data_IF_312204741707
#
_entry.id   IF_312204741707
#
_cell.length_a   1.000
_cell.length_b   1.000
_cell.length_c   1.000
_cell.angle_alpha   90.00
_cell.angle_beta   90.00
_cell.angle_gamma   90.00
#
_symmetry.space_group_name_H-M   'P 1'
#
loop_
_entity.id
_entity.type
_entity.pdbx_description
1 polymer ?
#
# COMPACT_ATOMS: atom_id res chain seq x y z
N UNK A 1 10.67 13.02 8.34
CA UNK A 1 10.94 11.64 8.97
C UNK A 1 9.65 10.47 8.26
N UNK A 2 10.00 9.52 8.38
CA UNK A 2 9.07 8.01 7.76
C UNK A 2 8.76 6.68 8.59
N UNK A 3 7.20 6.78 8.52
CA UNK A 3 6.97 5.34 9.84
C UNK A 3 6.77 4.46 8.64
N UNK A 4 7.39 3.42 8.68
CA UNK A 4 7.44 1.82 7.97
C UNK A 4 6.45 0.87 8.78
N UNK A 5 5.83 0.68 7.98
CA UNK A 5 4.68 -0.23 9.13
C UNK A 5 5.01 -1.25 7.77
N UNK A 6 5.27 -2.46 8.29
CA UNK A 6 5.12 -3.46 7.70
C UNK A 6 3.83 -4.82 6.99
N UNK A 7 3.91 -5.48 6.42
CA UNK A 7 2.84 -6.31 6.32
C UNK A 7 2.92 -7.38 7.74
N UNK A 8 2.02 -8.06 7.87
CA UNK A 8 1.85 -8.93 8.93
C UNK A 8 2.33 -10.17 8.80
N UNK A 9 3.56 -10.36 9.20
CA UNK A 9 4.62 -11.55 9.29
C UNK A 9 6.32 -11.22 8.85
N UNK A 10 6.11 -9.70 7.82
CA UNK A 10 7.20 -9.17 7.89
C UNK A 10 7.60 -8.55 8.43
N UNK A 11 8.18 -8.64 9.47
CA UNK A 11 9.19 -8.14 10.68
C UNK A 11 10.44 -7.49 10.33
N UNK A 12 10.95 -8.31 9.25
CA UNK A 12 12.19 -7.89 9.10
C UNK A 12 12.26 -6.95 8.33
N UNK A 13 12.85 -5.55 8.62
CA UNK A 13 13.28 -4.59 7.52
C UNK A 13 14.00 -4.98 6.68
N UNK A 14 14.73 -5.85 6.67
CA UNK A 14 15.74 -6.67 5.24
C UNK A 14 14.90 -6.93 4.41
N UNK A 15 13.32 -7.35 4.35
CA UNK A 15 12.84 -7.48 3.29
C UNK A 15 11.99 -6.17 2.23
N UNK A 16 12.19 -5.26 3.39
CA UNK A 16 12.20 -3.88 2.19
C UNK A 16 13.17 -3.11 1.91
N UNK A 17 14.39 -3.59 2.19
CA UNK A 17 15.55 -2.68 2.73
C UNK A 17 16.05 -1.74 1.39
N UNK A 18 15.62 -2.28 0.34
CA UNK A 18 15.38 -1.59 -1.01
C UNK A 18 15.16 -0.22 -0.83
N UNK A 19 13.87 -0.04 -0.47
CA UNK A 19 12.74 1.23 0.23
C UNK A 19 13.54 1.88 1.45
N UNK A 20 13.98 1.28 2.46
CA UNK A 20 14.74 1.89 3.49
C UNK A 20 15.64 2.65 2.88
N UNK A 21 16.79 1.74 2.12
CA UNK A 21 18.43 2.27 1.62
C UNK A 21 17.97 3.90 0.97
N UNK A 22 16.81 3.81 -0.04
CA UNK A 22 16.18 5.04 -1.04
C UNK A 22 15.60 5.81 0.12
N UNK A 23 14.88 5.72 1.08
CA UNK A 23 14.07 6.98 1.71
C UNK A 23 15.46 7.70 2.87
N UNK A 24 16.56 6.86 3.24
CA UNK A 24 17.87 7.22 4.02
C UNK A 24 18.17 8.11 3.09
N UNK A 25 18.57 7.81 1.91
CA UNK A 25 19.79 8.51 0.89
C UNK A 25 19.08 9.79 0.53
N UNK A 26 17.39 9.73 0.79
CA UNK A 26 16.53 10.96 0.60
C UNK A 26 16.61 11.89 2.17
N UNK A 27 17.86 11.45 2.83
CA UNK A 27 17.52 12.27 3.90
C UNK A 27 16.73 12.23 4.85
N UNK A 28 15.68 11.17 4.54
CA UNK A 28 14.76 10.93 5.37
C UNK A 28 15.57 10.01 6.52
N UNK A 29 14.55 10.49 7.99
CA UNK A 29 14.53 9.46 9.34
C UNK A 29 13.97 8.23 8.76
N UNK A 30 14.08 6.92 9.31
CA UNK A 30 13.04 5.73 8.92
C UNK A 30 12.64 5.10 10.07
N UNK A 31 11.94 5.01 10.76
CA UNK A 31 11.41 4.32 11.97
C UNK A 31 10.43 2.59 11.16
N UNK A 32 11.00 2.04 11.74
CA UNK A 32 10.41 0.47 11.30
C UNK A 32 10.02 -0.12 12.84
N UNK A 33 8.72 0.10 12.79
CA UNK A 33 8.47 -0.38 14.40
C UNK A 33 8.00 -1.91 14.03
N UNK A 34 8.96 -2.96 14.70
CA UNK A 34 8.23 -4.03 15.15
C UNK A 34 7.42 -4.36 15.51
N UNK A 35 6.50 -4.04 15.38
CA UNK A 35 4.84 -4.21 16.22
C UNK A 35 4.47 -6.16 16.37
N UNK A 36 5.10 -6.91 15.29
CA UNK A 36 4.16 -7.98 15.37
C UNK A 36 5.86 -9.06 16.17
N UNK A 37 5.59 -9.43 17.61
CA UNK A 37 6.24 -10.80 17.63
C UNK A 37 5.75 -11.94 16.90
N UNK A 38 6.84 -12.73 16.39
CA UNK A 38 5.35 -13.83 15.70
C UNK A 38 5.46 -14.66 16.49
N UNK A 39 3.79 -15.37 16.23
CA UNK A 39 3.56 -16.31 17.07
C UNK A 39 3.02 -16.00 18.42
N UNK A 40 3.49 -14.63 19.11
CA UNK A 40 2.63 -14.40 20.06
C UNK A 40 1.93 -12.76 20.12
N UNK A 41 2.17 -11.85 19.34
CA UNK A 41 0.88 -11.01 18.66
C UNK A 41 -0.42 -11.20 18.16
N UNK A 42 -1.14 -10.37 18.29
CA UNK A 42 -2.20 -10.51 17.87
C UNK A 42 -2.27 -9.18 16.98
N UNK A 43 -3.16 -9.53 15.99
CA UNK A 43 -3.44 -8.47 14.89
C UNK A 43 -4.60 -7.19 15.59
N UNK A 44 -4.95 -7.71 16.33
CA UNK A 44 -5.66 -6.64 17.14
C UNK A 44 -5.37 -5.60 18.51
N UNK A 45 -3.73 -6.14 18.43
CA UNK A 45 -3.13 -5.04 19.14
C UNK A 45 -2.19 -4.81 18.98
N UNK A 46 -1.81 -4.92 17.31
CA UNK A 46 -0.78 -4.03 16.38
C UNK A 46 -0.70 -2.68 16.43
N UNK A 47 -1.66 -1.91 16.26
CA UNK A 47 -1.80 -1.01 16.44
C UNK A 47 -1.34 0.15 17.77
N UNK A 48 -1.92 -0.32 19.14
CA UNK A 48 -1.46 0.26 20.12
C UNK A 48 0.22 -0.61 20.71
N UNK A 49 0.81 -1.87 19.92
CA UNK A 49 1.80 -1.96 20.00
C UNK A 49 2.95 -1.31 19.16
N UNK A 50 2.33 -0.83 17.48
CA UNK A 50 3.13 -0.10 16.75
C UNK A 50 3.12 1.91 17.74
N UNK A 51 1.88 1.78 18.43
CA UNK A 51 2.28 3.11 18.56
C UNK A 51 2.96 3.54 20.05
N UNK A 52 3.48 2.56 20.61
CA UNK A 52 4.12 2.44 22.33
C UNK A 52 5.70 2.40 21.56
N UNK A 53 5.36 1.31 20.60
CA UNK A 53 7.33 1.07 20.10
C UNK A 53 7.86 2.56 19.40
N UNK A 54 6.70 3.40 18.45
CA UNK A 54 7.29 4.49 18.07
C UNK A 54 7.77 5.55 19.23
N UNK A 55 6.50 5.51 20.27
CA UNK A 55 6.77 6.46 21.37
C UNK A 55 8.13 6.40 21.93
N UNK A 56 8.01 5.10 22.20
CA UNK A 56 9.89 4.75 22.64
C UNK A 56 10.82 4.95 21.78
N UNK A 57 10.92 4.84 20.80
CA UNK A 57 12.10 5.08 19.88
C UNK A 57 12.31 7.07 19.95
N UNK A 58 11.07 7.73 19.45
CA UNK A 58 10.65 9.26 19.56
C UNK A 58 11.61 9.88 20.73
N UNK A 59 11.51 8.39 21.78
CA UNK A 59 11.72 9.80 23.04
C UNK A 59 13.51 9.14 23.22
N UNK A 60 13.61 8.15 22.41
CA UNK A 60 15.22 7.78 22.52
C UNK A 60 16.39 8.61 21.40
N UNK A 61 15.44 8.81 20.57
CA UNK A 61 16.20 9.84 19.26
C UNK A 61 16.12 11.37 19.81
N UNK A 62 15.36 11.64 20.78
CA UNK A 62 15.02 12.71 21.48
C UNK A 62 16.86 13.59 22.06
N UNK A 63 17.29 12.57 22.50
CA UNK A 63 18.15 12.48 23.11
C UNK A 63 19.58 12.31 22.49
N UNK A 64 19.18 12.20 21.22
CA UNK A 64 20.54 12.27 20.05
C UNK A 64 20.58 13.54 19.40
N UNK A 65 21.47 14.08 19.24
CA UNK A 65 21.52 15.08 18.84
C UNK A 65 22.24 15.25 17.21
N UNK A 66 22.49 14.18 16.78
CA UNK A 66 22.54 13.40 15.54
C UNK A 66 21.52 13.27 14.46
N UNK A 67 20.42 12.82 15.25
CA UNK A 67 19.15 12.20 14.62
C UNK A 67 18.18 12.99 14.98
N UNK A 68 17.71 13.99 15.57
CA UNK A 68 16.41 14.82 15.37
C UNK A 68 15.15 14.50 14.87
N UNK A 69 14.72 13.89 15.05
CA UNK A 69 13.04 13.73 14.03
C UNK A 69 12.42 14.94 13.87
N UNK A 70 12.56 15.17 12.34
CA UNK A 70 11.46 17.08 12.41
C UNK A 70 9.78 15.85 12.29
N UNK A 71 9.33 16.50 13.80
CA UNK A 71 8.08 16.04 14.21
C UNK A 71 6.96 16.68 12.89
N UNK A 72 7.48 18.10 11.89
CA UNK A 72 6.07 19.02 11.40
C UNK A 72 5.94 17.76 10.29
N UNK A 73 7.13 17.14 9.82
CA UNK A 73 7.43 16.70 8.75
C UNK A 73 7.48 14.91 8.62
N UNK A 74 6.33 14.53 8.86
CA UNK A 74 5.95 13.23 9.15
C UNK A 74 5.21 12.38 7.70
N UNK A 75 5.38 10.91 7.42
CA UNK A 75 4.82 10.05 6.60
C UNK A 75 4.89 9.47 7.20
N UNK A 76 3.61 8.37 7.02
CA UNK A 76 3.43 7.00 7.26
C UNK A 76 3.74 6.35 5.91
N UNK A 77 4.08 4.92 5.84
CA UNK A 77 4.09 4.21 4.71
C UNK A 77 3.43 2.97 5.14
N UNK A 78 2.56 2.27 4.98
CA UNK A 78 1.76 0.90 5.23
C UNK A 78 1.63 -0.40 4.18
N UNK A 79 2.12 -1.14 4.34
CA UNK A 79 1.75 -2.62 3.71
C UNK A 79 0.94 -3.10 4.29
N UNK A 80 -0.02 -4.28 3.09
CA UNK A 80 -0.96 -4.93 3.50
C UNK A 80 -1.95 -4.27 5.12
N UNK A 81 -1.56 -5.66 5.96
CA UNK A 81 -1.69 -4.98 7.83
C UNK A 81 -1.15 -3.82 7.54
N UNK A 82 -0.47 -3.28 7.42
CA UNK A 82 0.36 -1.99 7.78
C UNK A 82 -0.59 -0.92 7.43
N UNK A 83 -1.43 -1.06 6.43
CA UNK A 83 -1.93 0.45 6.00
C UNK A 83 -3.08 0.70 6.84
N UNK A 84 -3.54 -0.35 7.62
CA UNK A 84 -4.95 -0.17 8.47
C UNK A 84 -4.10 0.36 10.37
N UNK A 85 -2.98 0.00 10.27
CA UNK A 85 -2.19 -0.10 11.48
C UNK A 85 -1.36 1.92 11.30
N UNK A 86 -1.71 2.33 9.78
CA UNK A 86 -1.37 3.82 9.52
C UNK A 86 -2.23 4.32 9.60
N UNK A 87 -3.25 4.08 9.23
CA UNK A 87 -4.76 4.96 9.62
C UNK A 87 -4.70 5.11 11.08
N UNK A 88 -5.02 3.89 11.57
CA UNK A 88 -5.55 4.00 13.39
C UNK A 88 -4.22 4.79 14.21
N UNK A 89 -3.23 4.98 13.61
CA UNK A 89 -1.97 5.82 14.00
C UNK A 89 -2.34 7.35 14.03
N UNK A 90 -3.02 7.48 12.73
CA UNK A 90 -2.84 8.83 12.14
C UNK A 90 -4.27 9.06 12.35
N UNK A 91 -5.20 8.00 13.37
CA UNK A 91 -6.24 8.75 14.32
C UNK A 91 -6.36 9.23 15.21
N UNK A 92 -5.21 8.19 15.80
CA UNK A 92 -4.35 8.45 17.00
C UNK A 92 -3.70 9.34 17.91
N UNK A 93 -3.50 10.45 16.92
CA UNK A 93 -2.53 11.34 17.21
C UNK A 93 -2.85 12.65 18.12
N UNK A 94 -4.11 12.58 18.91
CA UNK A 94 -4.63 13.41 19.99
C UNK A 94 -3.97 12.97 21.56
N UNK A 95 -3.62 11.89 21.14
CA UNK A 95 -2.77 11.14 22.15
C UNK A 95 -1.48 11.94 22.70
N UNK A 96 -0.82 12.46 21.97
CA UNK A 96 0.43 13.06 21.45
C UNK A 96 1.72 12.07 21.37
N UNK A 97 1.21 10.58 21.30
CA UNK A 97 2.56 9.27 21.39
C UNK A 97 3.14 9.47 20.42
N UNK A 98 2.41 9.61 19.17
CA UNK A 98 3.07 9.57 17.41
C UNK A 98 2.63 11.08 17.12
N UNK A 99 3.51 11.99 16.00
CA UNK A 99 2.98 13.11 15.38
C UNK A 99 2.37 12.63 14.38
N UNK A 100 1.47 13.41 13.99
CA UNK A 100 0.54 13.48 12.84
C UNK A 100 1.25 13.75 11.71
N UNK A 101 0.75 12.55 10.86
CA UNK A 101 1.01 12.56 9.21
C UNK A 101 0.65 13.50 8.37
N UNK A 102 1.63 14.27 7.45
CA UNK A 102 1.06 14.97 6.61
C UNK A 102 0.83 14.18 5.46
N UNK A 103 1.25 12.77 5.18
CA UNK A 103 0.61 11.78 4.22
C UNK A 103 0.46 10.65 5.02
N UNK A 104 -0.29 9.53 4.67
CA UNK A 104 -0.64 8.40 4.89
C UNK A 104 -0.06 7.33 3.61
N UNK A 105 0.15 6.77 2.81
CA UNK A 105 0.87 5.88 2.02
C UNK A 105 1.07 4.69 1.80
N UNK A 106 -0.61 3.84 1.98
CA UNK A 106 -1.01 2.64 1.94
C UNK A 106 -0.30 1.82 0.52
N UNK A 107 0.21 0.70 0.84
CA UNK A 107 -0.25 -0.17 -0.56
C UNK A 107 -0.33 -1.39 -0.53
N UNK A 108 -1.47 -2.02 -1.28
CA UNK A 108 -2.49 -3.32 -1.21
C UNK A 108 -2.85 -3.44 0.34
N UNK A 109 -4.25 -2.47 0.56
CA UNK A 109 -4.61 -2.39 2.37
C UNK A 109 -5.04 -3.98 2.39
N UNK A 110 -5.33 -4.06 3.32
CA UNK A 110 -5.65 -5.76 3.94
C UNK A 110 -5.38 -6.31 5.48
N UNK A 111 -5.92 -7.19 5.92
CA UNK A 111 -6.03 -7.49 7.47
C UNK A 111 -6.90 -6.35 8.37
N UNK A 112 -7.85 -6.07 7.58
CA UNK A 112 -8.85 -5.26 8.27
C UNK A 112 -9.90 -6.32 8.99
N UNK A 113 -10.68 -6.00 10.01
CA UNK A 113 -11.20 -7.06 10.68
C UNK A 113 -12.81 -6.41 10.75
N UNK A 114 -13.71 -7.13 10.05
CA UNK A 114 -15.15 -7.06 9.58
C UNK A 114 -15.75 -6.45 10.89
N UNK A 115 -15.80 -6.79 12.06
CA UNK A 115 -16.30 -6.91 13.61
C UNK A 115 -15.34 -7.23 14.39
N UNK A 116 -15.20 -6.76 15.83
CA UNK A 116 -14.54 -6.65 16.73
C UNK A 116 -14.62 -8.33 17.33
N UNK A 117 -15.49 -8.80 16.74
CA UNK A 117 -15.21 -10.60 16.90
C UNK A 117 -14.55 -11.50 15.42
N UNK A 118 -14.26 -10.44 14.88
CA UNK A 118 -13.10 -11.07 14.21
C UNK A 118 -12.00 -10.81 14.14
N UNK A 119 -10.86 -11.69 13.37
CA UNK A 119 -9.94 -11.20 13.43
C UNK A 119 -9.16 -10.70 12.28
N UNK A 120 -8.40 -9.66 12.72
CA UNK A 120 -7.72 -8.42 11.99
C UNK A 120 -7.28 -7.49 12.72
N UNK A 121 -7.02 -6.31 12.03
CA UNK A 121 -6.59 -5.26 12.65
C UNK A 121 -8.28 -4.10 12.95
N UNK A 122 -8.13 -4.30 14.14
CA UNK A 122 -9.67 -3.71 14.04
C UNK A 122 -9.71 -1.91 13.88
N UNK A 123 -10.30 -1.21 13.34
CA UNK A 123 -9.98 0.56 12.92
C UNK A 123 -10.51 1.01 14.33
N UNK A 124 -9.61 2.19 14.50
CA UNK A 124 -10.30 3.15 15.48
C UNK A 124 -11.11 3.92 14.79
N UNK A 125 -11.72 5.49 15.35
CA UNK A 125 -12.58 6.13 14.72
C UNK A 125 -11.56 6.74 13.85
N UNK A 126 -11.82 6.62 12.74
CA UNK A 126 -11.28 7.38 11.41
C UNK A 126 -11.55 8.56 10.94
N UNK A 127 -12.69 8.98 11.51
CA UNK A 127 -13.45 10.49 11.47
C UNK A 127 -12.44 11.58 12.45
N UNK A 128 -11.84 10.86 13.35
CA UNK A 128 -11.00 11.70 13.64
C UNK A 128 -8.74 12.41 13.08
N UNK A 129 -8.98 11.58 11.62
CA UNK A 129 -7.88 12.18 11.21
C UNK A 129 -7.69 13.51 10.88
N UNK A 130 -6.74 13.93 10.93
CA UNK A 130 -6.74 15.41 11.11
C UNK A 130 -7.02 15.55 9.22
N UNK A 131 -7.66 16.77 8.67
CA UNK A 131 -8.42 17.09 7.85
C UNK A 131 -7.01 17.57 6.45
N UNK A 132 -6.06 17.91 7.33
CA UNK A 132 -4.97 18.04 6.61
C UNK A 132 -4.09 17.22 5.94
N UNK A 133 -4.15 15.65 6.59
CA UNK A 133 -3.74 14.52 6.01
C UNK A 133 -4.03 14.29 5.13
N UNK A 134 -2.80 14.32 4.03
CA UNK A 134 -3.38 13.36 2.30
C UNK A 134 -3.09 12.45 2.59
N UNK A 135 -4.39 11.54 2.40
CA UNK A 135 -4.52 9.77 2.16
C UNK A 135 -4.10 9.08 0.79
N UNK A 136 -3.28 8.53 0.96
CA UNK A 136 -3.12 7.50 -0.50
C UNK A 136 -2.95 6.21 -0.64
N UNK A 137 -4.08 5.52 -1.18
CA UNK A 137 -3.86 4.18 -1.49
C UNK A 137 -3.67 3.20 -2.31
N UNK A 138 -2.81 2.46 -2.88
CA UNK A 138 -2.51 1.71 -3.97
C UNK A 138 -2.23 0.22 -4.17
N UNK A 139 -3.68 -0.26 -5.15
CA UNK A 139 -3.63 -1.59 -4.85
C UNK A 139 -2.78 -1.88 -6.56
N UNK A 140 -2.72 -3.66 -6.35
CA UNK A 140 -2.40 -4.33 -7.41
C UNK A 140 -3.49 -4.94 -8.44
N UNK A 141 -3.21 -5.28 -9.46
CA UNK A 141 -4.48 -5.69 -10.58
C UNK A 141 -4.36 -7.25 -10.25
N UNK A 142 -3.40 -7.62 -9.74
CA UNK A 142 -2.83 -9.36 -8.70
C UNK A 142 -2.94 -9.26 -7.63
N UNK A 143 -3.52 -8.78 -7.13
CA UNK A 143 -3.93 -8.73 -5.63
C UNK A 143 -4.66 -9.82 -5.60
N UNK A 144 -4.53 -10.45 -4.72
CA UNK A 144 -5.70 -11.92 -4.32
C UNK A 144 -6.08 -11.58 -3.28
N UNK A 145 -5.87 -10.70 -2.63
CA UNK A 145 -6.78 -9.79 -1.57
C UNK A 145 -7.79 -8.63 -2.20
N UNK A 146 -9.01 -8.34 -1.57
CA UNK A 146 -9.61 -7.08 -2.13
C UNK A 146 -9.26 -5.92 -1.54
N UNK A 147 -8.19 -5.77 -2.10
CA UNK A 147 -7.53 -4.76 -1.43
C UNK A 147 -7.95 -3.18 -1.84
N UNK A 148 -8.75 -3.20 -3.20
CA UNK A 148 -9.87 -2.14 -3.36
C UNK A 148 -10.72 -1.87 -2.89
N UNK A 149 -10.88 -2.75 -1.97
CA UNK A 149 -12.06 -3.18 -0.91
C UNK A 149 -11.49 -2.19 -0.01
N UNK A 150 -10.42 -3.06 1.08
CA UNK A 150 -10.51 -2.26 2.10
C UNK A 150 -9.48 -0.52 1.83
N UNK A 151 -9.19 -0.54 0.85
CA UNK A 151 -8.75 1.06 0.34
C UNK A 151 -10.02 1.67 0.51
N UNK A 152 -11.01 1.24 0.03
CA UNK A 152 -12.00 2.51 -0.24
C UNK A 152 -12.66 2.74 0.77
N UNK A 153 -12.84 1.30 2.15
CA UNK A 153 -12.92 1.28 3.22
C UNK A 153 -12.50 2.55 4.06
N UNK A 154 -11.45 1.98 3.99
CA UNK A 154 -10.16 3.73 4.82
C UNK A 154 -10.89 4.75 4.53
N UNK A 155 -10.60 4.89 3.17
CA UNK A 155 -10.58 6.53 2.42
C UNK A 155 -12.42 6.89 3.08
N UNK A 156 -13.48 6.38 3.07
CA UNK A 156 -14.43 6.33 3.88
C UNK A 156 -15.03 6.58 5.09
N UNK A 157 -14.44 5.71 5.80
CA UNK A 157 -14.39 5.76 7.09
C UNK A 157 -13.53 7.22 7.50
N UNK A 158 -12.31 7.74 6.96
CA UNK A 158 -11.43 9.03 6.98
C UNK A 158 -12.40 10.16 6.86
N UNK A 159 -13.76 10.15 7.46
CA UNK A 159 -14.71 11.19 6.98
C UNK A 159 -14.26 13.03 6.85
N UNK A 160 -13.67 12.86 8.02
CA UNK A 160 -13.02 14.62 7.55
C UNK A 160 -12.03 14.95 6.65
N UNK A 161 -11.75 13.87 6.38
CA UNK A 161 -10.32 14.18 5.40
C UNK A 161 -11.03 14.41 4.08
N UNK A 162 -11.09 15.61 3.42
CA UNK A 162 -11.21 16.08 2.27
C UNK A 162 -11.49 14.98 0.94
N UNK A 163 -12.18 14.75 -0.10
CA UNK A 163 -12.16 14.28 -0.71
C UNK A 163 -10.67 14.73 -2.02
N UNK A 164 -10.50 15.83 -2.26
CA UNK A 164 -9.40 16.50 -2.77
C UNK A 164 -7.89 16.04 -2.16
N UNK A 165 -7.95 15.62 -0.92
CA UNK A 165 -6.20 15.06 -0.21
C UNK A 165 -6.71 13.78 0.18
N UNK A 166 -7.82 12.95 -1.06
CA UNK A 166 -7.61 11.40 -0.82
C UNK A 166 -7.33 10.48 -2.58
N UNK A 167 -6.26 9.96 -2.57
CA UNK A 167 -6.69 9.47 -4.17
C UNK A 167 -6.56 7.60 -3.84
N UNK A 168 -7.01 7.07 -4.38
CA UNK A 168 -7.00 5.54 -4.70
C UNK A 168 -6.55 5.60 -5.92
N UNK A 169 -5.02 4.85 -5.57
CA UNK A 169 -4.46 4.33 -6.75
C UNK A 169 -4.48 2.79 -7.60
N UNK A 170 -3.91 2.53 -8.68
CA UNK A 170 -3.72 1.27 -9.15
C UNK A 170 -2.39 0.85 -9.38
N UNK A 171 -1.49 -0.27 -9.38
CA UNK A 171 -0.53 -0.40 -10.32
C UNK A 171 -1.13 -1.42 -11.34
N UNK A 172 -0.69 -1.85 -12.60
CA UNK A 172 -1.26 -2.70 -13.36
C UNK A 172 -0.09 -3.17 -13.54
N UNK A 173 -0.03 -4.64 -13.60
CA UNK A 173 0.62 -5.37 -14.35
C UNK A 173 1.00 -5.43 -15.55
N UNK A 174 2.45 -5.41 -16.17
CA UNK A 174 2.79 -5.57 -17.59
C UNK A 174 3.47 -6.98 -17.91
N UNK A 175 3.35 -6.99 -18.98
CA UNK A 175 3.70 -8.16 -19.58
C UNK A 175 4.38 -8.39 -20.73
N UNK A 176 4.87 -6.77 -21.21
CA UNK A 176 5.48 -6.90 -22.78
C UNK A 176 6.89 -7.17 -23.10
N UNK A 177 7.19 -6.80 -21.51
CA UNK A 177 8.90 -7.13 -21.90
C UNK A 177 9.02 -8.46 -20.67
N UNK A 178 10.22 -8.93 -20.53
CA UNK A 178 11.05 -9.95 -19.50
C UNK A 178 12.72 -9.24 -19.18
N UNK A 179 12.13 -9.89 -17.63
CA UNK A 179 11.06 -10.32 -17.23
C UNK A 179 9.61 -9.21 -16.82
N UNK A 180 8.58 -10.19 -16.75
CA UNK A 180 7.05 -9.39 -17.06
C UNK A 180 6.81 -8.69 -14.82
N UNK A 181 6.79 -7.79 -15.38
CA UNK A 181 6.04 -6.77 -14.30
C UNK A 181 4.73 -7.22 -13.47
N UNK A 182 5.04 -7.58 -11.82
CA UNK A 182 3.36 -8.40 -12.04
C UNK A 182 2.96 -7.31 -10.62
N UNK A 183 2.15 -6.58 -10.56
CA UNK A 183 1.49 -5.91 -9.29
C UNK A 183 0.51 -6.67 -8.43
N UNK A 184 0.91 -7.08 -7.83
CA UNK A 184 0.99 -8.24 -6.48
C UNK A 184 0.85 -7.80 -5.23
N UNK A 185 0.44 -8.54 -4.42
CA UNK A 185 0.72 -8.43 -2.81
C UNK A 185 1.84 -8.21 -2.40
N UNK A 186 2.81 -8.86 -2.71
CA UNK A 186 4.18 -9.36 -2.81
C UNK A 186 5.22 -8.07 -3.31
N UNK A 187 4.58 -7.37 -4.10
CA UNK A 187 5.55 -6.31 -5.20
C UNK A 187 6.14 -5.50 -4.04
N UNK A 188 6.05 -4.98 -3.00
CA UNK A 188 6.47 -4.03 -2.57
C UNK A 188 7.80 -4.53 -1.63
N UNK A 189 7.94 -5.49 -1.91
CA UNK A 189 9.50 -6.21 -1.56
C UNK A 189 10.69 -5.79 -2.12
N UNK A 190 11.51 -5.40 -1.56
CA UNK A 190 12.66 -5.22 -2.27
C UNK A 190 14.16 -5.35 -0.75
N UNK A 191 14.12 -7.02 -1.26
CA UNK A 191 14.73 -7.53 0.45
C UNK A 191 16.49 -6.76 -0.55
N UNK A 192 16.89 -6.11 1.03
CA UNK A 192 18.57 -6.18 0.97
C UNK A 192 19.29 -6.53 2.41
N UNK A 193 20.18 -7.26 2.37
CA UNK A 193 20.64 -7.82 3.35
C UNK A 193 21.22 -6.84 4.84
N UNK A 194 21.63 -5.73 4.42
CA UNK A 194 22.51 -4.98 4.98
C UNK A 194 21.27 -4.40 6.14
N UNK A 195 20.14 -4.26 6.01
CA UNK A 195 19.05 -4.15 6.57
C UNK A 195 18.14 -5.23 7.38
N UNK A 196 18.75 -6.62 7.54
CA UNK A 196 18.49 -7.26 8.25
C UNK A 196 19.01 -7.76 9.50
N UNK A 197 17.63 -7.48 10.19
CA UNK A 197 17.62 -7.08 11.99
C UNK A 197 17.69 -8.78 12.64
N UNK A 198 18.06 -9.67 12.03
CA UNK A 198 19.01 -11.01 12.58
C UNK A 198 20.45 -10.49 13.45
N UNK A 199 20.83 -9.31 12.62
CA UNK A 199 22.16 -9.06 12.75
C UNK A 199 22.25 -7.98 14.38
N UNK A 200 20.64 -7.46 14.65
CA UNK A 200 20.73 -6.40 16.06
C UNK A 200 20.72 -7.86 16.76
N UNK A 201 21.52 -7.34 17.87
CA UNK A 201 21.90 -7.92 19.26
C UNK A 201 20.58 -7.24 20.05
N UNK A 202 19.42 -7.81 20.33
CA UNK A 202 18.61 -7.53 21.33
C UNK A 202 18.74 -7.89 22.21
N UNK A 203 18.48 -6.87 23.54
CA UNK A 203 19.47 -6.57 25.01
C UNK A 203 18.20 -8.03 25.62
N UNK A 204 19.45 -9.16 26.22
CA UNK A 204 18.92 -10.23 26.69
C UNK A 204 17.48 -9.68 27.65
N UNK A 205 16.70 -10.84 27.25
CA UNK A 205 15.33 -10.55 28.06
C UNK A 205 15.77 -10.84 29.39
N UNK A 206 15.32 -10.06 30.31
CA UNK A 206 14.70 -9.20 31.37
C UNK A 206 15.22 -10.88 32.43
N UNK A 207 15.42 -11.46 33.55
CA UNK A 207 15.39 -12.38 34.19
C UNK A 207 14.22 -12.89 34.19
N UNK A 208 13.83 -13.86 33.71
CA UNK A 208 12.56 -14.72 34.28
C UNK A 208 12.13 -15.11 35.95
N UNK A 209 11.19 -14.40 36.23
CA UNK A 209 10.53 -14.73 37.67
C UNK A 209 10.60 -16.23 37.81
N UNK A 210 11.04 -17.32 38.07
CA UNK A 210 11.34 -19.03 38.12
C UNK A 210 9.87 -18.91 38.69
N UNK A 211 8.83 -18.23 39.25
CA UNK A 211 7.47 -18.08 40.09
C UNK A 211 6.68 -17.95 38.76
N UNK A 212 6.79 -17.56 37.43
CA UNK A 212 6.09 -17.17 36.53
C UNK A 212 5.87 -18.19 35.82
N UNK A 213 4.77 -18.74 35.73
CA UNK A 213 4.54 -20.16 35.15
C UNK A 213 4.40 -19.53 34.06
N UNK A 214 5.13 -19.94 32.24
CA UNK A 214 5.01 -20.07 31.05
C UNK A 214 3.97 -20.17 30.70
N UNK A 215 2.66 -19.23 30.75
CA UNK A 215 1.41 -19.64 30.50
C UNK A 215 1.08 -19.13 28.91
N UNK A 216 2.02 -18.48 28.23
CA UNK A 216 1.95 -18.54 26.78
C UNK A 216 1.22 -20.00 26.30
N UNK A 217 0.17 -19.64 25.33
CA UNK A 217 0.11 -20.49 24.49
C UNK A 217 -0.52 -19.91 23.23
N UNK A 218 -0.12 -20.72 21.56
CA UNK A 218 -0.64 -20.35 20.58
C UNK A 218 -2.01 -20.45 21.10
N UNK A 219 -2.54 -19.52 20.03
CA UNK A 219 -4.45 -19.32 19.62
C UNK A 219 -4.29 -18.96 18.28
N UNK A 220 -5.56 -19.41 17.48
CA UNK A 220 -5.98 -18.95 16.67
C UNK A 220 -5.80 -17.32 16.01
N UNK A 221 -6.44 -16.82 17.51
CA UNK A 221 -6.61 -15.66 17.19
C UNK A 221 -5.02 -14.86 16.73
N UNK A 222 -3.93 -15.25 17.06
CA UNK A 222 -2.72 -14.55 16.88
C UNK A 222 -1.92 -14.93 15.88
N UNK A 223 -2.81 -14.66 14.82
CA UNK A 223 -3.01 -15.08 13.14
C UNK A 223 -3.97 -14.44 12.36
N UNK A 224 -3.48 -13.83 11.55
CA UNK A 224 -4.21 -13.01 10.76
C UNK A 224 -4.86 -14.06 9.63
N UNK A 225 -5.80 -14.34 9.03
CA UNK A 225 -6.32 -15.36 8.15
C UNK A 225 -5.58 -14.43 7.00
N UNK A 226 -5.09 -15.78 6.28
CA UNK A 226 -4.37 -15.47 4.35
C UNK A 226 -2.88 -16.23 4.57
N UNK A 227 -2.70 -16.01 3.74
CA UNK A 227 -0.78 -16.87 3.00
C UNK A 227 0.01 -15.65 4.26
N UNK A 228 0.13 -15.92 5.48
CA UNK A 228 1.36 -14.95 5.50
C UNK A 228 2.67 -14.86 5.77
N UNK A 229 2.85 -16.99 5.76
CA UNK A 229 4.25 -17.45 5.41
C UNK A 229 4.60 -17.13 4.23
N UNK A 230 3.65 -17.46 3.18
CA UNK A 230 3.71 -17.14 1.72
C UNK A 230 3.87 -15.99 0.95
N UNK A 231 3.45 -15.14 1.91
CA UNK A 231 4.00 -13.51 2.12
C UNK A 231 5.35 -13.19 2.01
N UNK A 232 5.65 -13.40 3.26
CA UNK A 232 7.23 -13.17 3.41
C UNK A 232 7.99 -13.94 2.88
N UNK A 233 7.78 -14.94 2.64
CA UNK A 233 8.72 -15.20 1.34
C UNK A 233 9.01 -15.24 0.52
N UNK A 234 7.42 -14.53 -0.14
CA UNK A 234 7.46 -13.31 -1.51
C UNK A 234 8.33 -12.49 -1.74
N UNK A 235 8.09 -11.95 -0.35
CA UNK A 235 8.63 -10.83 -0.28
C UNK A 235 10.45 -10.76 -0.05
N UNK A 236 10.68 -11.79 0.30
CA UNK A 236 12.52 -12.10 0.44
C UNK A 236 12.74 -12.65 -0.87
N UNK A 237 12.07 -12.98 -1.47
CA UNK A 237 12.67 -14.08 -2.66
C UNK A 237 12.01 -13.02 -4.29
N UNK A 238 11.81 -12.01 -3.68
CA UNK A 238 11.18 -10.29 -4.54
C UNK A 238 12.53 -9.92 -4.87
N UNK A 239 12.57 -9.35 -6.52
CA UNK A 239 13.66 -8.78 -6.60
C UNK A 239 13.69 -7.41 -6.41
N UNK A 240 14.01 -6.07 -6.70
CA UNK A 240 13.60 -4.64 -6.94
C UNK A 240 13.57 -4.54 -8.17
N UNK A 241 12.73 -3.81 -8.30
CA UNK A 241 12.03 -3.87 -9.97
C UNK A 241 11.80 -2.66 -10.58
N UNK A 242 11.22 -2.19 -11.87
CA UNK A 242 10.60 -1.08 -11.93
C UNK A 242 9.40 -0.58 -11.25
N UNK A 243 8.49 -1.57 -11.02
CA UNK A 243 7.29 -1.22 -9.59
C UNK A 243 7.74 -0.64 -8.74
N UNK A 244 9.05 -0.94 -8.24
CA UNK A 244 9.61 -0.13 -6.86
C UNK A 244 9.90 0.96 -6.90
N UNK A 245 10.68 1.24 -8.24
CA UNK A 245 11.18 2.87 -8.89
C UNK A 245 9.94 3.75 -9.08
N UNK A 246 9.27 3.46 -9.82
CA UNK A 246 8.29 4.09 -10.89
C UNK A 246 6.52 3.72 -10.18
N UNK A 247 6.19 2.75 -9.33
CA UNK A 247 5.05 2.73 -9.01
C UNK A 247 4.70 2.86 -7.36
N UNK A 248 5.96 2.65 -6.36
CA UNK A 248 6.16 2.66 -5.01
C UNK A 248 7.29 4.02 -4.41
N UNK A 249 8.15 4.02 -5.15
CA UNK A 249 9.23 4.97 -4.48
C UNK A 249 9.27 6.50 -5.17
N UNK A 250 9.50 6.41 -6.33
CA UNK A 250 9.31 7.95 -7.25
C UNK A 250 7.61 8.15 -6.40
N UNK A 251 6.22 7.37 -6.64
CA UNK A 251 5.05 7.85 -5.85
C UNK A 251 5.37 8.63 -4.67
N UNK A 252 5.61 8.03 -3.71
CA UNK A 252 5.64 8.61 -2.41
C UNK A 252 6.60 9.55 -2.28
N UNK A 253 7.69 9.74 -3.30
CA UNK A 253 8.67 11.11 -3.31
C UNK A 253 7.63 12.18 -3.02
N UNK A 254 7.09 11.89 -4.88
CA UNK A 254 6.15 13.19 -5.18
C UNK A 254 5.20 13.57 -4.19
N UNK A 255 4.38 12.43 -3.25
CA UNK A 255 3.25 12.42 -2.77
C UNK A 255 3.72 13.45 -1.24
N UNK A 256 5.17 12.62 -0.56
CA UNK A 256 5.43 13.44 0.19
C UNK A 256 6.12 14.75 0.46
N UNK A 257 6.67 15.22 -0.48
CA UNK A 257 6.78 16.79 -0.90
C UNK A 257 5.70 17.54 -1.08
N UNK A 258 4.56 17.21 -2.00
CA UNK A 258 3.58 17.90 -2.00
C UNK A 258 2.95 17.77 -0.54
N UNK A 259 2.93 16.78 -0.14
CA UNK A 259 1.85 16.66 1.53
C UNK A 259 2.85 17.88 2.21
N UNK A 260 4.05 18.00 2.21
CA UNK A 260 5.09 18.64 3.34
C UNK A 260 4.85 20.07 2.81
N UNK A 261 4.04 20.14 1.46
CA UNK A 261 4.13 21.50 0.84
C UNK A 261 2.94 21.97 1.26
N UNK A 262 2.10 20.98 2.15
CA UNK A 262 0.76 21.59 2.20
C UNK A 262 -0.47 21.58 0.79
N UNK A 263 0.37 21.20 0.11
CA UNK A 263 -0.30 20.49 -1.53
C UNK A 263 -1.71 19.30 -0.78
N UNK A 264 -2.74 19.93 -1.35
CA UNK A 264 -4.18 18.78 -1.77
C UNK A 264 -3.28 17.77 -2.77
N UNK A 265 -4.33 16.42 -2.66
CA UNK A 265 -3.88 15.32 -3.72
C UNK A 265 -4.23 15.43 -4.99
N UNK A 266 -5.30 16.57 -5.42
CA UNK A 266 -5.61 16.92 -6.52
C UNK A 266 -4.58 17.85 -7.46
N UNK A 267 -3.37 18.31 -6.84
CA UNK A 267 -2.42 18.89 -7.47
C UNK A 267 -1.48 17.57 -7.80
N UNK A 268 -1.60 16.23 -7.18
CA UNK A 268 -0.74 14.95 -7.88
C UNK A 268 -1.10 14.65 -8.76
N UNK A 269 -2.69 14.82 -9.52
CA UNK A 269 -2.77 14.30 -10.67
C UNK A 269 -3.06 15.16 -11.99
N UNK A 270 -2.52 16.46 -11.66
CA UNK A 270 -1.70 17.15 -12.77
C UNK A 270 -0.07 17.09 -12.56
N UNK A 271 0.35 16.52 -11.98
CA UNK A 271 2.01 15.93 -12.57
C UNK A 271 1.90 14.86 -13.14
N UNK A 272 2.18 15.30 -14.47
CA UNK A 272 2.33 13.62 -15.46
C UNK A 272 3.09 12.52 -15.18
N UNK A 273 4.23 13.18 -14.24
CA UNK A 273 5.33 12.19 -13.28
C UNK A 273 4.59 11.46 -12.42
N UNK A 274 3.64 11.79 -11.68
CA UNK A 274 3.14 11.55 -10.50
C UNK A 274 2.58 9.55 -11.04
N UNK A 275 2.40 9.84 -12.30
CA UNK A 275 1.44 8.48 -12.82
C UNK A 275 2.50 7.43 -13.93
N UNK A 276 3.16 8.06 -13.99
CA UNK A 276 4.34 7.58 -15.38
C UNK A 276 4.95 6.67 -14.84
N UNK A 277 5.21 5.21 -15.67
CA UNK A 277 5.92 4.17 -15.59
C UNK A 277 7.14 4.28 -16.20
N UNK A 278 7.64 5.13 -17.36
CA UNK A 278 7.97 5.18 -17.83
C UNK A 278 8.05 4.54 -19.55
N UNK A 279 9.10 3.84 -20.32
CA UNK A 279 9.24 2.91 -21.14
C UNK A 279 10.39 1.54 -20.94
N UNK A 280 9.53 0.36 -21.75
CA UNK A 280 10.24 -0.59 -22.30
C UNK A 280 11.76 -0.22 -22.98
N UNK A 281 12.92 -1.30 -22.76
CA UNK A 281 13.91 -1.05 -23.42
C UNK A 281 13.73 -1.12 -24.81
N UNK A 282 12.47 -1.50 -25.66
CA UNK A 282 12.12 -1.10 -27.26
C UNK A 282 11.43 0.25 -27.21
N UNK A 283 11.23 1.12 -26.49
CA UNK A 283 10.73 2.27 -26.39
C UNK A 283 9.09 2.02 -26.45
N UNK A 284 8.61 1.12 -26.04
CA UNK A 284 7.01 0.84 -25.52
C UNK A 284 6.46 1.30 -24.39
N UNK A 285 5.62 2.09 -23.77
CA UNK A 285 5.32 3.14 -22.39
C UNK A 285 4.81 1.62 -21.90
N UNK A 286 5.66 1.60 -20.48
CA UNK A 286 4.96 0.74 -19.56
C UNK A 286 3.75 1.15 -19.57
N UNK A 287 2.75 0.13 -18.72
CA UNK A 287 1.30 0.77 -18.43
C UNK A 287 1.52 1.54 -16.95
N UNK A 288 0.72 2.75 -17.01
CA UNK A 288 0.73 3.92 -16.30
C UNK A 288 -0.20 3.36 -15.11
N UNK A 289 0.11 3.95 -13.87
CA UNK A 289 -0.52 3.83 -12.69
C UNK A 289 -2.17 4.78 -13.22
N UNK A 290 -3.01 3.85 -12.69
CA UNK A 290 -4.50 4.93 -12.12
C UNK A 290 -4.21 5.44 -10.92
N UNK A 291 -5.31 6.61 -11.17
CA UNK A 291 -4.98 7.50 -9.82
C UNK A 291 -6.62 7.83 -9.82
N UNK A 292 -7.05 8.04 -8.58
CA UNK A 292 -8.56 8.55 -8.61
C UNK A 292 -9.00 9.40 -7.41
N UNK A 293 -10.39 10.54 -7.50
CA UNK A 293 -10.42 10.65 -6.20
C UNK A 293 -11.56 9.79 -5.73
N UNK A 294 -11.54 9.31 -4.28
CA UNK A 294 -13.04 8.92 -3.51
C UNK A 294 -13.96 9.19 -4.49
N UNK A 295 -14.88 9.20 -4.80
CA UNK A 295 -16.52 9.71 -5.12
C UNK A 295 -17.32 10.11 -3.90
N UNK A 296 -17.63 11.51 -3.67
CA UNK A 296 -18.79 11.41 -2.97
C UNK A 296 -19.71 11.16 -2.65
N UNK A 297 -20.38 10.90 -1.82
CA UNK A 297 -21.62 10.05 -1.32
C UNK A 297 -22.87 11.04 -1.72
N UNK A 298 -23.38 10.94 -3.04
CA UNK A 298 -24.24 12.12 -3.30
C UNK A 298 -24.03 12.26 -4.72
N UNK A 299 -23.12 11.86 -5.45
CA UNK A 299 -22.96 12.43 -6.99
C UNK A 299 -23.14 11.43 -7.70
N UNK A 300 -24.68 11.26 -7.86
CA UNK A 300 -25.28 10.13 -9.18
C UNK A 300 -24.57 10.23 -10.35
N UNK A 301 -24.15 8.67 -10.95
CA UNK A 301 -23.59 8.94 -11.97
C UNK A 301 -24.15 9.05 -12.90
N UNK A 302 -24.27 10.73 -14.01
CA UNK A 302 -25.23 10.52 -14.89
C UNK A 302 -23.74 9.35 -15.93
N UNK A 303 -24.52 8.52 -16.41
CA UNK A 303 -23.94 7.27 -17.27
C UNK A 303 -23.13 7.84 -18.06
N UNK A 304 -21.68 8.03 -18.29
CA UNK A 304 -20.87 8.14 -19.29
C UNK A 304 -21.50 7.71 -20.79
N UNK A 305 -21.79 8.65 -21.74
CA UNK A 305 -22.62 8.08 -22.92
C UNK A 305 -21.18 6.82 -23.70
N UNK A 306 -21.64 5.97 -23.54
CA UNK A 306 -21.06 4.31 -24.28
C UNK A 306 -20.41 5.02 -25.74
N UNK A 307 -19.87 4.27 -26.11
CA UNK A 307 -19.27 4.41 -27.36
C UNK A 307 -20.71 4.20 -28.37
N UNK A 308 -20.73 5.36 -28.81
CA UNK A 308 -21.99 5.69 -29.92
C UNK A 308 -21.70 4.40 -30.87
N UNK A 309 -22.59 3.34 -30.72
CA UNK A 309 -22.34 2.20 -31.56
C UNK A 309 -22.51 2.71 -33.32
N UNK A 310 -21.54 3.09 -33.89
CA UNK A 310 -21.53 3.29 -35.57
C UNK A 310 -22.68 2.19 -35.72
N UNK A 311 -23.91 2.47 -36.06
CA UNK A 311 -24.96 2.03 -37.10
C UNK A 311 -24.16 1.31 -38.42
N UNK A 312 -23.95 0.28 -38.44
CA UNK A 312 -23.70 -0.80 -39.62
C UNK A 312 -24.38 -0.28 -40.81
N UNK A 313 -24.08 -0.17 -41.24
CA UNK A 313 -24.93 0.14 -42.71
C UNK A 313 -24.56 -0.97 -43.33
N UNK A 314 -25.95 -1.16 -43.53
CA UNK A 314 -26.51 -3.05 -44.89
C UNK A 314 -25.70 -2.64 -45.96
N UNK A 315 -24.99 -3.72 -45.67
CA UNK A 315 -23.94 -4.26 -47.09
C UNK A 315 -25.03 -4.44 -48.11
N UNK A 316 -24.20 -3.82 -49.22
CA UNK A 316 -25.23 -3.68 -50.78
C UNK A 316 -25.80 -4.77 -50.97
N UNK A 317 -26.55 -4.71 -51.62
CA UNK A 317 -27.15 -6.01 -52.49
C UNK A 317 -26.76 -6.24 -53.64
N UNK A 318 -26.47 -7.76 -53.21
CA UNK A 318 -26.18 -8.47 -54.24
C UNK A 318 -27.13 -8.82 -55.31
N UNK A 319 -27.05 -8.13 -56.59
CA UNK A 319 -28.03 -8.20 -57.78
C UNK A 319 -27.49 -10.11 -58.02
N UNK A 320 -28.68 -10.80 -57.50
CA UNK A 320 -29.39 -11.84 -58.17
C UNK A 320 -28.21 -12.33 -60.00
N UNK A 321 -27.03 -12.47 -60.05
CA UNK A 321 -27.40 -13.17 -61.22
C UNK A 321 -27.32 -14.36 -61.23
N UNK A 322 -27.95 -14.98 -62.78
CA UNK A 322 -28.94 -15.81 -62.86
C UNK A 322 -27.89 -17.51 -63.09
N UNK A 323 -28.19 -18.66 -62.17
CA UNK A 323 -28.19 -20.21 -62.32
C UNK A 323 -27.77 -19.99 -63.84
N UNK A 324 -26.74 -20.92 -64.75
CA UNK A 324 -26.16 -22.14 -65.19
C UNK A 324 -24.61 -22.23 -65.09
N UNK A 325 -24.42 -22.92 -64.34
CA UNK A 325 -22.77 -23.56 -64.60
C UNK A 325 -22.58 -24.86 -63.36
N UNK A 326 -23.77 -25.58 -63.61
CA UNK A 326 -23.71 -27.11 -62.87
C UNK A 326 -24.57 -28.12 -63.76
N UNK A 327 -24.34 -28.38 -65.16
CA UNK A 327 -24.77 -29.26 -65.92
C UNK A 327 -23.38 -29.41 -66.96
N UNK A 328 -22.33 -29.82 -66.18
CA UNK A 328 -21.02 -30.73 -67.36
C UNK A 328 -20.04 -30.95 -66.73
N UNK A 329 -20.00 -32.04 -65.96
CA UNK A 329 -19.17 -33.31 -65.38
C UNK A 329 -19.97 -34.74 -65.01
N UNK A 330 -20.51 -35.39 -66.10
CA UNK A 330 -20.41 -37.25 -66.20
C UNK A 330 -20.29 -36.92 -67.61
N UNK A 331 -19.29 -37.43 -67.76
CA UNK A 331 -19.11 -38.64 -68.99
C UNK A 331 -18.14 -38.67 -68.93
#
# INVERSE_FOLDING_TARGET
MVIFLHSWGAVDPGLYGGWIDHLARKGHLVLFPRFQDVNRSRPADASNLAEDLIQSALAALAEDENAKPDRERVAFIGHSAGVPIAFNLAAGTESGKVPAPKLVFGLMPGGIASNEKERGIHLRDLSTIAPSTMLITMSGDRDHLPSDRAARLLMQQASAVPSNRKLLMRASSDDHGFPAMTAALASPGSPKSEYDATAIKLPPDPPRDPKQRNTWRWSADMALTGPQILLTQALGNNGTDTLDYLAFWKTFDIASEAAFAGKDAAALLRDPKFVDMGTWSDGWPVRRLSAQMPKVEGQENKPEPGPRRRLNMAPPETKQGSSDFLTKLRS
#
